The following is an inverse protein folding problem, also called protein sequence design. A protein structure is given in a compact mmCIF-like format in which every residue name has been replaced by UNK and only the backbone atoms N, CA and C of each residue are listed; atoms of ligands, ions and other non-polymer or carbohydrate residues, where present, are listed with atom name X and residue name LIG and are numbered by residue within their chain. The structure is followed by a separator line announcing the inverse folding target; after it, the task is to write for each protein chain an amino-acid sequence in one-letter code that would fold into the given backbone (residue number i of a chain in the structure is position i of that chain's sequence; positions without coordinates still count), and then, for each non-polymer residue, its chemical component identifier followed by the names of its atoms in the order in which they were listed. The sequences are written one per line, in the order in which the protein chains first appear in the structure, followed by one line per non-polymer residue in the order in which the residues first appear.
data_IF_730149259147
#
_entry.id   IF_730149259147
#
_cell.length_a   1.000
_cell.length_b   1.000
_cell.length_c   1.000
_cell.angle_alpha   90.00
_cell.angle_beta   90.00
_cell.angle_gamma   90.00
#
_symmetry.space_group_name_H-M   'P 1'
#
loop_
_entity.id
_entity.type
_entity.pdbx_description
1 polymer ?
#
# COMPACT_ATOMS: atom_id res chain seq x y z
N UNK A 1 1.14 -17.44 -31.56
CA UNK A 1 -0.52 -17.09 -30.83
C UNK A 1 0.43 -15.99 -29.38
N UNK A 2 0.01 -14.83 -30.24
CA UNK A 2 0.27 -13.55 -29.04
C UNK A 2 -0.60 -13.88 -27.27
N UNK A 3 0.31 -14.22 -26.59
CA UNK A 3 -0.55 -14.59 -25.78
C UNK A 3 -1.22 -13.33 -24.96
N UNK A 4 -2.67 -12.92 -25.01
CA UNK A 4 -3.82 -12.12 -24.95
C UNK A 4 -3.43 -11.30 -22.94
N UNK A 5 -2.65 -10.24 -23.77
CA UNK A 5 -2.09 -9.75 -22.03
C UNK A 5 -3.78 -9.73 -21.78
N UNK A 6 -3.75 -9.77 -20.52
CA UNK A 6 -5.13 -9.51 -19.58
C UNK A 6 -4.48 -7.84 -18.80
N UNK A 7 -5.88 -7.44 -19.50
CA UNK A 7 -4.91 -5.52 -19.76
C UNK A 7 -6.30 -4.95 -18.04
N UNK A 8 -6.74 -6.11 -17.26
CA UNK A 8 -7.52 -5.28 -16.35
C UNK A 8 -6.08 -5.64 -15.11
N UNK A 9 -6.52 -4.09 -14.06
CA UNK A 9 -5.99 -4.25 -13.30
C UNK A 9 -6.18 -5.21 -12.53
N UNK A 10 -4.87 -5.79 -11.89
CA UNK A 10 -4.95 -6.80 -10.16
C UNK A 10 -5.87 -6.64 -9.56
N UNK A 11 -6.38 -7.11 -8.91
CA UNK A 11 -7.55 -6.71 -7.88
C UNK A 11 -6.57 -7.00 -6.66
N UNK A 12 -7.28 -6.47 -5.35
CA UNK A 12 -6.54 -5.77 -4.09
C UNK A 12 -7.12 -7.57 -3.17
N UNK A 13 -6.46 -7.47 -2.52
CA UNK A 13 -6.79 -8.60 -1.72
C UNK A 13 -8.15 -8.61 -0.76
N UNK A 14 -8.16 -7.07 -0.86
CA UNK A 14 -10.12 -7.24 -0.25
C UNK A 14 -10.96 -7.87 -1.02
N UNK A 15 -10.49 -6.76 -2.80
CA UNK A 15 -11.53 -7.25 -3.59
C UNK A 15 -11.65 -9.06 -3.32
N UNK A 16 -10.59 -9.46 -3.85
CA UNK A 16 -10.14 -10.96 -3.81
C UNK A 16 -11.10 -11.59 -2.90
N UNK A 17 -11.32 -11.44 -1.55
CA UNK A 17 -11.32 -12.09 -0.41
C UNK A 17 -13.55 -11.87 -0.36
N UNK A 18 -13.55 -10.60 -1.14
CA UNK A 18 -14.90 -10.24 -0.98
C UNK A 18 -15.24 -11.17 -1.91
N UNK A 19 -14.84 -11.20 -3.09
CA UNK A 19 -15.42 -11.99 -4.58
C UNK A 19 -15.52 -13.40 -4.13
N UNK A 20 -14.07 -13.57 -3.09
CA UNK A 20 -14.68 -15.65 -2.76
C UNK A 20 -15.61 -15.57 -2.09
N UNK A 21 -15.75 -14.72 -0.95
CA UNK A 21 -16.95 -14.95 0.16
C UNK A 21 -18.57 -15.06 -0.44
N UNK A 22 -18.69 -13.88 -1.94
CA UNK A 22 -19.49 -14.05 -2.57
C UNK A 22 -20.14 -15.77 -3.14
N UNK A 23 -18.65 -16.09 -3.48
CA UNK A 23 -19.37 -17.75 -4.39
C UNK A 23 -18.79 -18.71 -3.91
N UNK A 24 -19.03 -18.34 -2.63
CA UNK A 24 -18.50 -19.38 -1.54
C UNK A 24 -20.01 -20.17 -0.89
N UNK A 25 -20.75 -19.54 -0.68
CA UNK A 25 -21.84 -19.50 -0.64
C UNK A 25 -21.84 -19.84 1.05
N UNK A 26 -21.12 -19.36 2.10
CA UNK A 26 -21.05 -19.49 3.05
C UNK A 26 -19.97 -19.94 3.45
N UNK A 27 -19.42 -21.36 2.91
CA UNK A 27 -18.29 -22.14 2.76
C UNK A 27 -16.84 -21.67 2.91
N UNK A 28 -16.15 -22.07 4.64
CA UNK A 28 -14.88 -21.46 4.69
C UNK A 28 -13.98 -23.07 4.72
N UNK A 29 -12.93 -22.26 4.23
CA UNK A 29 -11.57 -23.09 4.65
C UNK A 29 -10.71 -23.21 5.99
N UNK A 30 -10.51 -23.90 6.26
CA UNK A 30 -9.30 -23.34 7.52
C UNK A 30 -7.99 -23.81 7.26
N UNK A 31 -7.15 -23.35 7.82
CA UNK A 31 -5.54 -23.68 7.65
C UNK A 31 -4.92 -22.53 8.86
N UNK A 32 -3.79 -23.88 9.34
CA UNK A 32 -2.83 -23.71 10.66
C UNK A 32 -1.81 -23.17 10.45
N UNK A 33 -1.12 -21.79 11.23
CA UNK A 33 0.50 -21.92 11.18
C UNK A 33 1.13 -21.84 12.13
N UNK A 34 2.50 -22.29 12.56
CA UNK A 34 3.12 -22.18 13.61
C UNK A 34 4.27 -21.50 13.59
N UNK A 35 4.74 -20.61 14.52
CA UNK A 35 5.96 -20.41 14.37
C UNK A 35 6.26 -20.06 15.86
N UNK A 36 7.83 -20.33 15.91
CA UNK A 36 8.91 -20.25 17.26
C UNK A 36 9.24 -19.02 17.38
N UNK A 37 9.06 -18.12 18.29
CA UNK A 37 9.43 -16.92 18.83
C UNK A 37 10.51 -16.77 19.77
N UNK A 38 11.67 -16.66 19.91
CA UNK A 38 12.73 -16.71 20.87
C UNK A 38 12.85 -15.35 21.57
N UNK A 39 12.52 -15.58 22.69
CA UNK A 39 12.56 -14.11 23.40
C UNK A 39 11.45 -13.29 23.65
N UNK A 40 10.25 -14.45 23.43
CA UNK A 40 9.04 -13.60 24.46
C UNK A 40 8.34 -14.15 25.01
N UNK A 41 7.89 -13.66 26.14
CA UNK A 41 7.12 -14.14 26.87
C UNK A 41 5.46 -14.38 26.31
N UNK A 42 4.27 -15.03 26.79
CA UNK A 42 3.43 -14.83 26.78
C UNK A 42 2.67 -13.69 27.04
N UNK A 43 3.05 -13.09 28.28
CA UNK A 43 2.66 -11.80 29.00
C UNK A 43 2.92 -10.83 28.05
N UNK A 44 4.56 -10.77 27.13
CA UNK A 44 5.30 -9.35 25.89
C UNK A 44 3.90 -9.63 25.11
N UNK A 45 3.63 -10.98 24.55
CA UNK A 45 2.69 -10.88 23.22
C UNK A 45 1.43 -10.54 23.66
N UNK A 46 0.42 -10.50 25.11
CA UNK A 46 -0.71 -10.62 25.13
C UNK A 46 -0.49 -8.78 25.40
N UNK A 47 0.60 -8.10 26.11
CA UNK A 47 0.15 -6.72 25.79
C UNK A 47 0.42 -6.05 24.75
N UNK A 48 1.35 -7.13 23.94
CA UNK A 48 1.24 -6.25 22.15
C UNK A 48 0.16 -6.87 21.90
N UNK A 49 -0.97 -7.45 21.93
CA UNK A 49 -1.96 -7.33 21.23
C UNK A 49 -3.10 -6.70 21.67
N UNK A 50 -3.10 -6.05 23.16
CA UNK A 50 -4.12 -4.86 23.60
C UNK A 50 -3.55 -3.47 23.05
N UNK A 51 -2.27 -3.21 22.65
CA UNK A 51 -1.44 -1.83 22.20
C UNK A 51 -1.19 -1.79 20.71
N UNK A 52 -1.83 -3.15 19.86
CA UNK A 52 -0.98 -3.29 18.38
C UNK A 52 -1.89 -1.60 17.66
N UNK A 53 -2.73 -1.69 18.29
CA UNK A 53 -3.31 -0.34 17.80
C UNK A 53 -2.36 0.85 17.46
N UNK A 54 -1.62 1.24 18.62
CA UNK A 54 -0.73 2.16 18.75
C UNK A 54 0.60 2.13 18.07
N UNK A 55 0.70 0.59 17.86
CA UNK A 55 2.32 0.58 17.59
C UNK A 55 1.91 -0.83 16.00
N UNK A 56 0.97 -0.49 15.50
CA UNK A 56 0.56 -1.64 14.11
C UNK A 56 2.26 -1.46 13.02
N UNK A 57 2.50 -0.40 12.55
CA UNK A 57 3.59 -0.26 11.91
C UNK A 57 4.86 -0.56 12.05
N UNK A 58 5.18 -0.72 13.68
CA UNK A 58 6.12 -1.54 14.19
C UNK A 58 6.48 -2.96 13.51
N UNK A 59 5.41 -3.64 13.60
CA UNK A 59 5.10 -4.77 13.74
C UNK A 59 5.42 -5.32 12.27
N UNK A 60 5.07 -5.06 11.23
CA UNK A 60 6.13 -5.02 9.61
C UNK A 60 6.09 -4.17 9.06
N UNK A 61 7.03 -3.20 9.42
CA UNK A 61 7.31 -1.54 8.84
C UNK A 61 7.16 -1.30 7.26
N UNK A 62 7.70 -2.71 6.43
CA UNK A 62 7.54 -2.65 5.48
C UNK A 62 6.03 -2.84 4.58
N UNK A 63 5.39 -3.77 5.28
CA UNK A 63 3.67 -3.79 5.04
C UNK A 63 2.74 -3.13 5.67
N UNK A 64 3.14 -3.23 6.57
CA UNK A 64 1.88 -2.06 7.65
C UNK A 64 1.73 -1.06 7.61
N UNK A 65 1.14 -0.45 7.18
CA UNK A 65 1.03 0.93 6.71
C UNK A 65 0.38 2.25 7.04
N UNK A 66 -0.83 1.65 7.41
CA UNK A 66 -1.78 2.83 8.07
C UNK A 66 -2.58 2.15 9.23
N UNK A 67 -3.33 2.33 9.90
CA UNK A 67 -4.93 2.51 10.79
C UNK A 67 -5.41 3.42 10.50
N UNK A 68 -7.07 3.18 9.74
CA UNK A 68 -7.67 4.08 10.03
C UNK A 68 -8.61 3.81 11.13
N UNK A 69 -9.29 4.48 12.03
CA UNK A 69 -9.78 4.78 13.17
C UNK A 69 -10.01 3.38 13.94
N UNK A 70 -9.44 3.29 14.87
CA UNK A 70 -10.55 1.53 16.48
C UNK A 70 -11.44 2.69 16.72
N UNK A 71 -12.50 2.00 16.84
CA UNK A 71 -13.98 2.35 17.53
C UNK A 71 -13.94 1.54 18.41
N UNK A 72 -14.12 1.84 19.32
CA UNK A 72 -14.73 0.89 20.08
C UNK A 72 -16.25 0.88 20.93
N UNK A 73 -16.95 0.13 21.09
CA UNK A 73 -18.33 0.33 20.74
C UNK A 73 -18.53 -1.27 21.37
N UNK A 74 -19.72 -1.21 22.29
CA UNK A 74 -19.83 -2.27 23.31
C UNK A 74 -18.83 -3.54 23.43
N UNK A 75 -17.37 -2.91 23.48
CA UNK A 75 -16.46 -4.00 24.30
C UNK A 75 -15.56 -4.67 22.91
N UNK A 76 -15.89 -4.44 21.76
CA UNK A 76 -15.58 -4.57 20.41
C UNK A 76 -14.88 -3.63 19.87
N UNK A 77 -13.33 -3.76 19.41
CA UNK A 77 -12.60 -2.96 18.48
C UNK A 77 -12.97 -3.32 17.46
N UNK A 78 -13.25 -2.17 16.74
CA UNK A 78 -13.06 -1.97 15.24
C UNK A 78 -12.38 -0.58 14.44
N UNK A 79 -11.52 -0.91 13.48
CA UNK A 79 -10.94 -0.37 12.50
C UNK A 79 -10.79 -1.01 10.87
N UNK A 80 -10.27 -0.11 10.33
CA UNK A 80 -9.67 -0.63 8.80
C UNK A 80 -8.09 -0.75 8.54
N UNK A 81 -7.20 -1.22 8.63
CA UNK A 81 -6.10 -1.73 8.66
C UNK A 81 -5.59 -2.05 7.06
N UNK A 82 -4.28 -1.22 6.70
CA UNK A 82 -3.83 -1.27 5.23
C UNK A 82 -2.70 -1.66 5.67
N UNK A 83 -2.53 -2.71 4.72
CA UNK A 83 -1.36 -3.50 4.62
C UNK A 83 -0.98 -3.95 2.96
N UNK A 84 0.52 -4.95 2.73
CA UNK A 84 0.44 -5.58 2.10
C UNK A 84 0.46 -7.18 2.52
N UNK A 85 -0.19 -7.79 2.15
CA UNK A 85 -0.09 -9.19 1.80
C UNK A 85 0.39 -9.30 0.89
N UNK A 86 1.94 -9.31 0.59
CA UNK A 86 2.71 -9.70 -1.05
C UNK A 86 1.91 -10.84 -1.97
N UNK A 87 1.79 -10.28 -3.28
CA UNK A 87 1.77 -8.67 -3.98
C UNK A 87 0.46 -8.24 -3.56
N UNK A 88 -0.50 -8.06 -3.01
CA UNK A 88 -1.80 -7.83 -2.82
C UNK A 88 -1.86 -6.86 -2.03
N UNK A 89 -1.87 -6.06 -1.97
CA UNK A 89 -2.55 -4.21 -1.11
C UNK A 89 -3.77 -4.87 -0.54
N UNK A 90 -3.91 -4.36 0.63
CA UNK A 90 -5.05 -5.19 1.34
C UNK A 90 -5.73 -3.66 2.13
N UNK A 91 -6.73 -3.44 2.10
CA UNK A 91 -7.51 -2.45 3.27
C UNK A 91 -8.94 -3.77 4.07
N UNK A 92 -8.74 -4.21 5.13
CA UNK A 92 -9.32 -4.61 5.89
C UNK A 92 -10.04 -4.42 6.78
N UNK A 93 -11.41 -4.00 7.14
CA UNK A 93 -12.46 -3.96 7.59
C UNK A 93 -12.01 -5.35 8.93
N UNK A 94 -11.63 -4.76 10.37
CA UNK A 94 -11.15 -6.30 11.06
C UNK A 94 -12.15 -5.41 12.21
N UNK A 95 -12.87 -6.34 13.08
CA UNK A 95 -12.89 -6.53 14.36
C UNK A 95 -12.15 -7.27 15.02
N UNK A 96 -11.92 -7.14 16.71
CA UNK A 96 -11.09 -8.05 17.59
C UNK A 96 -12.09 -8.41 18.38
N UNK A 97 -12.34 -9.33 18.82
CA UNK A 97 -13.29 -10.08 19.21
C UNK A 97 -13.09 -11.34 20.19
N UNK A 98 -14.14 -11.88 21.14
CA UNK A 98 -14.09 -13.33 21.18
C UNK A 98 -13.76 -14.16 20.26
N UNK A 99 -12.38 -15.37 20.81
CA UNK A 99 -11.68 -16.22 19.19
C UNK A 99 -10.50 -15.61 18.86
N UNK A 100 -10.49 -13.81 18.75
CA UNK A 100 -9.19 -13.34 17.56
C UNK A 100 -9.79 -12.22 16.69
N UNK A 101 -8.80 -12.15 15.60
CA UNK A 101 -9.65 -11.03 14.94
C UNK A 101 -10.64 -11.68 14.10
N UNK A 102 -11.69 -10.53 13.68
CA UNK A 102 -12.10 -10.90 12.60
C UNK A 102 -12.50 -10.15 10.91
N UNK A 103 -12.07 -10.33 10.09
CA UNK A 103 -12.07 -9.90 8.97
C UNK A 103 -13.81 -9.24 7.92
N UNK A 104 -14.23 -8.63 8.13
CA UNK A 104 -15.41 -8.02 7.87
C UNK A 104 -15.43 -7.23 6.35
N UNK A 105 -17.02 -7.71 5.89
CA UNK A 105 -17.30 -7.04 4.76
C UNK A 105 -17.63 -5.65 5.10
N UNK A 106 -18.11 -4.50 4.31
CA UNK A 106 -18.22 -2.99 4.23
C UNK A 106 -19.65 -3.16 5.07
N UNK A 107 -20.30 -4.21 4.99
CA UNK A 107 -21.61 -4.28 5.82
C UNK A 107 -21.60 -5.02 7.30
N UNK A 108 -20.58 -5.48 7.24
CA UNK A 108 -20.28 -5.81 8.83
C UNK A 108 -20.15 -7.07 9.28
N UNK A 109 -20.64 -8.24 7.71
CA UNK A 109 -20.72 -9.69 7.90
C UNK A 109 -19.12 -10.33 8.51
N UNK A 110 -18.89 -11.44 8.92
CA UNK A 110 -17.62 -11.91 9.12
C UNK A 110 -17.75 -12.69 7.87
N UNK A 111 -16.70 -12.18 6.55
CA UNK A 111 -16.02 -12.79 6.12
C UNK A 111 -14.91 -13.86 5.95
N UNK A 112 -13.98 -13.91 7.34
CA UNK A 112 -12.85 -14.55 7.62
C UNK A 112 -12.70 -14.16 9.14
N UNK A 113 -11.78 -14.84 9.79
CA UNK A 113 -11.09 -15.26 10.83
C UNK A 113 -9.94 -15.39 11.15
N UNK A 114 -9.16 -14.66 12.09
CA UNK A 114 -7.62 -15.43 12.53
C UNK A 114 -7.73 -15.64 14.10
N UNK A 115 -7.88 -16.56 14.32
CA UNK A 115 -7.99 -17.21 15.67
C UNK A 115 -6.19 -17.83 16.43
N UNK A 116 -6.15 -18.25 17.41
CA UNK A 116 -4.74 -18.46 18.04
C UNK A 116 -4.46 -18.92 19.21
N UNK A 117 -3.46 -19.62 19.57
CA UNK A 117 -2.73 -19.89 20.36
C UNK A 117 -1.78 -19.32 20.82
N UNK A 118 -1.00 -19.50 22.05
CA UNK A 118 0.38 -19.60 22.53
C UNK A 118 0.65 -20.59 23.75
N UNK A 119 1.76 -21.10 23.07
CA UNK A 119 2.21 -21.87 24.34
C UNK A 119 3.89 -21.37 24.47
N UNK A 120 4.08 -21.66 26.03
CA UNK A 120 5.37 -20.87 26.58
C UNK A 120 6.49 -22.02 25.76
N UNK A 121 7.81 -21.48 26.10
CA UNK A 121 8.54 -22.70 25.31
C UNK A 121 9.50 -22.30 26.82
N UNK A 122 11.10 -22.89 26.37
CA UNK A 122 12.22 -22.86 27.41
C UNK A 122 12.64 -21.41 27.39
N UNK A 123 13.03 -20.91 25.87
CA UNK A 123 13.48 -19.34 25.67
C UNK A 123 12.69 -18.51 24.86
N UNK A 124 10.98 -18.86 24.62
CA UNK A 124 10.52 -17.60 23.70
C UNK A 124 8.89 -18.36 23.76
N UNK A 125 8.29 -18.27 22.64
CA UNK A 125 6.93 -18.67 22.53
C UNK A 125 6.67 -19.85 21.26
N UNK A 126 5.46 -20.65 21.05
CA UNK A 126 5.07 -20.87 20.11
C UNK A 126 3.83 -20.07 19.79
N UNK A 127 3.94 -19.24 18.91
CA UNK A 127 2.83 -18.76 18.21
C UNK A 127 1.75 -19.51 17.24
N UNK A 128 0.70 -20.19 17.82
CA UNK A 128 -0.36 -21.03 16.44
C UNK A 128 -1.61 -19.53 16.51
N UNK A 129 -1.63 -19.31 15.08
CA UNK A 129 -2.20 -18.59 13.90
C UNK A 129 -3.44 -19.92 13.39
N UNK A 130 -4.49 -19.85 13.33
CA UNK A 130 -5.91 -20.38 12.17
C UNK A 130 -6.21 -19.66 11.98
N UNK A 131 -6.22 -19.51 10.75
CA UNK A 131 -6.82 -18.60 9.00
C UNK A 131 -7.78 -19.36 9.17
N UNK A 132 -9.42 -19.00 8.82
CA UNK A 132 -10.50 -19.06 8.62
C UNK A 132 -10.92 -18.19 7.47
N UNK A 133 -10.98 -18.29 6.19
CA UNK A 133 -11.28 -17.97 4.97
C UNK A 133 -12.20 -18.44 4.10
N UNK A 134 -12.69 -17.56 3.19
CA UNK A 134 -13.89 -18.41 2.44
C UNK A 134 -13.36 -19.36 1.49
N UNK A 135 -14.19 -20.26 0.72
CA UNK A 135 -13.77 -21.27 0.48
C UNK A 135 -13.14 -21.69 -1.10
N UNK A 136 -13.65 -20.42 -1.46
CA UNK A 136 -12.84 -20.32 -3.14
C UNK A 136 -12.23 -18.85 -3.13
N UNK A 137 -11.45 -18.49 -1.96
CA UNK A 137 -10.37 -17.85 -1.53
C UNK A 137 -8.81 -18.30 -2.30
N UNK A 138 -8.60 -17.73 -3.25
CA UNK A 138 -7.29 -18.47 -4.18
C UNK A 138 -6.28 -19.08 -3.45
N UNK A 139 -5.40 -20.54 -4.03
CA UNK A 139 -4.45 -20.63 -2.96
C UNK A 139 -2.96 -19.58 -2.45
N UNK A 140 -3.13 -18.80 -4.21
CA UNK A 140 -1.81 -17.76 -4.22
C UNK A 140 -2.26 -17.13 -3.17
N UNK A 141 -3.31 -16.42 -2.50
CA UNK A 141 -3.28 -15.63 -1.54
C UNK A 141 -3.54 -16.38 -0.43
N UNK A 142 -4.07 -17.55 0.27
CA UNK A 142 -3.50 -18.27 1.39
C UNK A 142 -1.95 -18.43 1.37
N UNK A 143 -1.30 -18.95 0.18
CA UNK A 143 -0.08 -18.68 0.93
C UNK A 143 0.92 -17.25 1.06
N UNK A 144 0.19 -16.24 0.37
CA UNK A 144 0.85 -15.50 0.47
C UNK A 144 0.14 -14.69 2.33
N UNK A 145 -0.83 -15.36 2.35
CA UNK A 145 -1.09 -14.98 4.20
C UNK A 145 -0.52 -15.66 4.87
N UNK A 146 0.55 -16.80 4.52
CA UNK A 146 1.16 -18.08 5.17
C UNK A 146 2.73 -17.32 5.40
N UNK A 147 3.01 -16.44 4.49
CA UNK A 147 4.36 -15.93 4.13
C UNK A 147 4.46 -14.19 4.71
N UNK A 148 3.00 -14.14 4.95
CA UNK A 148 3.41 -12.26 5.62
C UNK A 148 2.99 -12.51 7.30
N UNK A 149 2.65 -13.94 7.74
CA UNK A 149 2.04 -14.20 9.33
C UNK A 149 3.53 -14.52 9.71
N UNK A 150 4.40 -15.69 9.09
CA UNK A 150 5.83 -15.92 9.10
C UNK A 150 6.60 -14.83 9.41
N UNK A 151 6.39 -13.53 8.71
CA UNK A 151 7.55 -12.91 8.48
C UNK A 151 7.01 -11.41 9.50
N UNK A 152 6.29 -11.49 9.77
CA UNK A 152 5.86 -10.25 10.78
C UNK A 152 5.62 -10.73 12.24
N UNK A 153 5.43 -12.12 12.32
CA UNK A 153 5.60 -12.66 14.13
C UNK A 153 7.30 -12.65 13.92
N UNK A 154 8.13 -13.43 12.82
CA UNK A 154 9.65 -12.83 13.13
C UNK A 154 10.40 -12.02 13.59
N UNK A 155 9.48 -11.04 13.25
CA UNK A 155 10.31 -9.51 13.13
C UNK A 155 9.67 -9.00 15.35
N UNK A 156 8.89 -9.63 15.58
CA UNK A 156 8.62 -8.93 16.71
C UNK A 156 10.06 -9.13 17.74
N UNK A 157 10.30 -10.22 17.96
CA UNK A 157 11.51 -10.35 19.13
C UNK A 157 12.25 -9.24 18.83
N UNK A 158 12.83 -8.52 18.00
CA UNK A 158 13.05 -7.09 17.90
C UNK A 158 13.39 -6.02 18.13
N UNK A 159 11.61 -6.37 18.56
CA UNK A 159 11.71 -4.65 19.12
C UNK A 159 10.67 -5.14 20.36
N UNK A 160 9.56 -6.32 20.37
CA UNK A 160 8.70 -6.24 21.47
C UNK A 160 9.50 -6.16 22.58
N UNK A 161 10.36 -6.54 23.13
CA UNK A 161 11.08 -6.77 24.47
C UNK A 161 11.48 -5.54 25.51
N UNK A 162 11.69 -4.65 24.28
CA UNK A 162 11.89 -3.19 24.68
C UNK A 162 10.88 -2.44 24.77
N UNK A 163 9.96 -2.21 23.56
CA UNK A 163 8.30 -1.79 23.83
C UNK A 163 7.74 -2.23 25.09
N UNK A 164 7.32 -3.32 25.45
CA UNK A 164 7.19 -3.70 26.63
C UNK A 164 7.51 -3.14 27.81
N UNK A 165 8.91 -2.95 27.84
CA UNK A 165 9.28 -2.03 28.81
C UNK A 165 9.91 -0.39 29.17
N UNK A 166 9.47 0.19 27.99
CA UNK A 166 10.31 1.57 27.61
C UNK A 166 8.61 1.64 26.82
N UNK A 167 7.50 1.86 26.85
CA UNK A 167 6.37 2.16 25.35
C UNK A 167 6.85 3.30 25.07
N UNK A 168 6.84 4.50 25.88
CA UNK A 168 7.15 6.16 25.78
C UNK A 168 8.33 6.19 24.94
N UNK A 169 9.32 5.30 24.73
CA UNK A 169 10.44 5.54 23.58
C UNK A 169 10.21 5.34 22.28
N UNK A 170 8.93 5.10 21.57
CA UNK A 170 8.48 4.60 20.50
C UNK A 170 7.42 5.42 20.24
N UNK A 171 8.07 5.73 18.70
CA UNK A 171 6.70 6.31 18.05
C UNK A 171 6.94 5.37 16.37
N UNK A 172 5.34 5.61 16.05
CA UNK A 172 5.44 4.53 14.68
C UNK A 172 6.23 5.28 13.52
N UNK A 173 7.04 4.25 13.16
CA UNK A 173 7.37 4.83 11.86
C UNK A 173 6.54 5.69 10.81
N UNK A 174 7.07 6.96 10.36
CA UNK A 174 5.50 7.56 9.51
C UNK A 174 5.74 7.30 8.40
N UNK A 175 4.68 7.12 7.26
CA UNK A 175 4.07 7.25 6.02
C UNK A 175 5.00 7.84 5.42
N UNK A 176 5.51 7.75 4.70
CA UNK A 176 5.51 8.89 3.04
C UNK A 176 4.87 10.43 3.20
N UNK A 177 3.39 10.03 3.28
CA UNK A 177 2.84 11.52 3.46
C UNK A 177 3.31 12.46 4.99
N UNK A 178 3.40 11.34 5.87
CA UNK A 178 3.72 12.04 7.30
C UNK A 178 4.99 12.92 7.41
N UNK A 179 5.76 12.12 6.40
CA UNK A 179 7.06 12.82 6.30
C UNK A 179 7.40 14.16 4.91
N UNK A 180 6.37 13.88 4.48
CA UNK A 180 6.56 14.82 3.64
C UNK A 180 5.44 16.23 4.28
N UNK A 181 4.70 15.79 4.99
CA UNK A 181 4.12 17.25 5.73
C UNK A 181 4.45 17.84 6.81
N UNK A 182 5.62 17.28 7.36
CA UNK A 182 6.80 17.50 8.47
C UNK A 182 7.79 17.88 7.59
N UNK A 183 8.34 17.46 6.34
CA UNK A 183 9.28 18.43 5.98
C UNK A 183 8.51 19.76 5.26
N UNK A 184 7.25 20.14 4.64
CA UNK A 184 6.64 21.13 4.50
C UNK A 184 6.90 22.32 5.35
N UNK A 185 6.19 21.94 6.48
CA UNK A 185 6.07 22.59 7.58
C UNK A 185 7.42 22.99 8.16
N UNK A 186 8.53 21.90 8.27
CA UNK A 186 10.46 22.96 8.36
C UNK A 186 10.63 23.74 7.18
N UNK A 187 10.48 23.48 5.97
CA UNK A 187 11.25 24.12 4.94
C UNK A 187 10.91 25.44 4.81
N UNK A 188 9.82 26.04 5.03
CA UNK A 188 9.08 26.70 4.60
C UNK A 188 8.80 27.01 3.06
N UNK A 189 9.15 27.99 2.12
CA UNK A 189 9.21 28.23 0.86
C UNK A 189 10.45 27.60 -0.07
N UNK A 190 11.63 26.66 1.01
CA UNK A 190 12.50 26.46 -0.15
C UNK A 190 12.36 24.75 -0.85
N UNK A 191 12.79 24.50 -1.77
CA UNK A 191 12.60 23.08 -2.28
C UNK A 191 13.73 22.45 -2.80
N UNK A 192 13.72 21.22 -2.83
CA UNK A 192 14.75 20.20 -3.01
C UNK A 192 14.04 19.44 -4.37
N UNK A 193 14.82 19.21 -5.62
CA UNK A 193 14.58 18.98 -7.09
C UNK A 193 14.96 17.35 -6.92
N UNK A 194 14.15 16.42 -7.26
CA UNK A 194 14.39 15.09 -7.94
C UNK A 194 14.71 15.24 -8.94
N UNK A 195 15.46 14.96 -9.93
CA UNK A 195 15.66 14.81 -11.40
C UNK A 195 16.31 13.32 -11.95
N UNK A 196 14.89 13.06 -13.22
CA UNK A 196 15.63 11.99 -13.03
C UNK A 196 14.91 11.52 -15.28
N UNK A 197 16.12 11.33 -15.82
CA UNK A 197 16.01 11.48 -17.48
C UNK A 197 15.96 9.74 -17.49
N UNK A 198 15.48 9.35 -18.20
CA UNK A 198 15.67 8.15 -18.68
C UNK A 198 14.67 7.62 -20.38
N UNK A 199 15.69 6.42 -21.13
CA UNK A 199 15.13 6.66 -22.51
C UNK A 199 14.01 5.22 -22.26
N UNK A 200 12.71 5.25 -22.61
CA UNK A 200 11.54 4.31 -22.65
C UNK A 200 11.47 4.20 -24.29
N UNK A 201 11.88 2.64 -24.85
CA UNK A 201 12.01 2.26 -25.93
C UNK A 201 10.97 1.43 -25.89
N UNK A 202 9.70 1.39 -27.08
CA UNK A 202 8.91 0.89 -27.50
C UNK A 202 7.34 1.74 -27.47
N UNK A 203 7.44 2.76 -26.64
CA UNK A 203 6.69 4.14 -26.75
C UNK A 203 6.52 5.46 -27.38
N UNK A 204 6.13 5.66 -27.78
CA UNK A 204 5.95 6.24 -28.93
C UNK A 204 5.31 7.95 -28.73
N UNK A 205 5.47 9.30 -28.77
CA UNK A 205 5.24 10.22 -28.04
C UNK A 205 3.59 10.30 -28.17
N UNK A 206 2.56 9.93 -28.95
CA UNK A 206 1.50 9.66 -29.08
C UNK A 206 0.93 8.74 -27.83
N UNK A 207 1.54 7.33 -28.03
CA UNK A 207 1.40 6.73 -26.98
C UNK A 207 1.29 7.05 -25.10
N UNK A 208 2.93 7.24 -25.22
CA UNK A 208 2.80 8.55 -23.74
C UNK A 208 1.84 9.56 -24.02
N UNK A 209 1.81 10.64 -25.10
CA UNK A 209 0.55 11.66 -24.51
C UNK A 209 -0.83 10.94 -24.19
N UNK A 210 -1.36 10.27 -24.42
CA UNK A 210 -2.39 9.45 -24.20
C UNK A 210 -2.31 8.28 -23.10
N UNK A 211 -1.32 8.16 -22.68
CA UNK A 211 -1.31 7.88 -21.34
C UNK A 211 -0.85 8.55 -20.26
N UNK A 212 -0.66 9.43 -20.19
CA UNK A 212 -0.67 10.81 -19.04
C UNK A 212 -1.97 11.37 -19.07
N UNK A 213 -2.83 11.09 -20.07
CA UNK A 213 -4.24 11.83 -19.69
C UNK A 213 -5.32 10.40 -19.66
N UNK A 214 -4.89 9.08 -19.97
CA UNK A 214 -6.13 8.20 -19.41
C UNK A 214 -5.15 6.86 -18.66
N UNK A 215 -4.35 6.99 -17.69
CA UNK A 215 -3.66 6.25 -16.80
C UNK A 215 -4.54 5.89 -15.71
N UNK A 216 -5.18 7.12 -14.98
CA UNK A 216 -5.97 7.03 -13.87
C UNK A 216 -6.79 5.56 -13.65
N UNK A 217 -7.56 4.91 -14.56
CA UNK A 217 -8.53 3.84 -14.69
C UNK A 217 -7.39 2.78 -14.66
N UNK A 218 -6.25 2.41 -15.07
CA UNK A 218 -5.58 1.62 -15.32
C UNK A 218 -3.96 2.01 -14.03
N UNK A 219 -4.14 2.49 -13.30
CA UNK A 219 -3.36 2.91 -12.50
C UNK A 219 -2.36 1.97 -11.53
N UNK A 220 -3.09 1.09 -11.89
CA UNK A 220 -2.45 -0.49 -10.91
C UNK A 220 -1.69 -1.23 -11.85
N UNK A 221 -1.97 -1.10 -13.22
CA UNK A 221 -1.03 -1.63 -14.26
C UNK A 221 0.43 -0.46 -15.04
N UNK A 222 0.66 1.10 -14.43
CA UNK A 222 0.97 1.06 -14.58
C UNK A 222 2.67 0.75 -13.58
N UNK A 223 2.78 0.44 -12.55
CA UNK A 223 3.50 -0.15 -11.32
C UNK A 223 2.59 -1.17 -10.32
N UNK A 224 2.45 -2.52 -11.10
CA UNK A 224 1.79 -3.52 -10.33
C UNK A 224 1.97 -3.69 -8.59
N UNK A 225 3.35 -3.52 -8.67
CA UNK A 225 3.72 -3.43 -7.06
C UNK A 225 3.94 -2.23 -6.34
N UNK A 226 3.76 -1.51 -6.68
CA UNK A 226 3.73 -0.10 -5.83
C UNK A 226 2.26 0.66 -6.17
N UNK A 227 1.76 0.42 -6.87
CA UNK A 227 0.01 1.27 -7.25
C UNK A 227 -0.97 0.67 -6.93
N UNK A 228 -1.62 0.98 -5.74
CA UNK A 228 -2.68 0.70 -5.43
C UNK A 228 -4.43 0.75 -5.75
N UNK A 229 -4.11 2.27 -5.55
CA UNK A 229 -5.81 2.90 -5.46
C UNK A 229 -5.47 4.17 -6.05
N UNK A 230 -6.09 4.76 -7.27
CA UNK A 230 -6.60 5.75 -7.63
C UNK A 230 -8.00 6.14 -7.58
N UNK A 231 -8.33 7.37 -6.46
CA UNK A 231 -9.56 7.48 -6.58
C UNK A 231 -9.60 9.29 -7.50
N UNK A 232 -10.58 9.49 -8.41
CA UNK A 232 -10.47 10.80 -8.54
C UNK A 232 -11.46 11.62 -7.61
N UNK A 233 -11.91 12.09 -7.19
CA UNK A 233 -12.19 12.87 -5.72
C UNK A 233 -13.19 14.86 -6.35
N UNK A 234 -13.97 15.11 -6.39
CA UNK A 234 -14.67 16.36 -6.70
C UNK A 234 -14.40 16.98 -5.58
N UNK A 235 -13.53 18.05 -4.48
CA UNK A 235 -14.23 18.44 -3.20
C UNK A 235 -15.71 19.21 -3.86
N UNK A 236 -15.90 19.21 -2.93
CA UNK A 236 -17.79 20.63 -2.49
C UNK A 236 -16.72 21.97 -2.89
N UNK A 237 -17.64 22.52 -4.12
CA UNK A 237 -17.27 23.62 -3.93
C UNK A 237 -16.02 23.59 -4.88
N UNK A 238 -15.13 22.95 -5.82
CA UNK A 238 -14.16 22.70 -6.49
C UNK A 238 -14.28 23.20 -7.76
N UNK A 239 -13.52 23.42 -8.47
CA UNK A 239 -13.52 23.40 -10.03
C UNK A 239 -12.28 23.02 -10.68
N UNK A 240 -11.89 22.21 -10.30
CA UNK A 240 -10.95 21.04 -10.49
C UNK A 240 -10.98 19.63 -9.83
N UNK A 241 -10.76 18.64 -10.71
CA UNK A 241 -10.58 17.38 -10.06
C UNK A 241 -9.35 17.08 -9.37
N UNK A 242 -9.38 16.44 -8.07
CA UNK A 242 -8.00 15.97 -7.74
C UNK A 242 -8.16 14.51 -7.35
N UNK A 243 -7.35 13.90 -7.51
CA UNK A 243 -7.07 12.62 -7.30
C UNK A 243 -6.36 12.38 -5.99
N UNK A 244 -6.67 11.13 -5.37
CA UNK A 244 -6.33 10.64 -4.59
C UNK A 244 -4.94 9.16 -5.08
N UNK A 245 -3.91 9.00 -4.63
CA UNK A 245 -3.08 8.03 -4.89
C UNK A 245 -2.48 7.85 -4.03
N UNK A 246 -2.78 6.21 -3.87
CA UNK A 246 -2.19 5.65 -2.90
C UNK A 246 -1.39 4.10 -3.67
N UNK A 247 0.04 4.52 -3.12
CA UNK A 247 1.28 3.53 -3.89
C UNK A 247 2.31 3.57 -2.82
N UNK A 248 3.01 2.98 -3.03
CA UNK A 248 4.52 2.63 -2.23
C UNK A 248 5.61 3.37 -3.01
N UNK A 249 6.49 4.06 -2.48
CA UNK A 249 7.67 4.81 -2.69
C UNK A 249 8.82 3.92 -1.96
N UNK A 250 9.00 2.60 -2.21
CA UNK A 250 9.56 2.27 -1.13
C UNK A 250 10.37 2.54 -0.39
N UNK A 251 10.88 2.23 0.76
CA UNK A 251 9.71 1.81 1.95
C UNK A 251 8.51 2.18 2.54
N UNK A 252 8.29 3.42 2.07
CA UNK A 252 7.30 4.57 2.35
C UNK A 252 5.98 4.45 1.65
N UNK A 253 4.86 3.57 2.62
CA UNK A 253 3.34 3.83 1.94
C UNK A 253 2.98 5.30 1.92
N UNK A 254 2.46 5.84 0.66
CA UNK A 254 1.88 7.39 0.16
C UNK A 254 0.45 7.02 0.20
N UNK A 255 0.00 8.14 0.90
CA UNK A 255 -1.06 8.44 0.12
C UNK A 255 -1.59 9.71 0.30
N UNK A 256 -1.20 10.14 -1.55
CA UNK A 256 -1.19 11.63 -2.42
C UNK A 256 -2.56 12.10 -2.92
N UNK A 257 -2.91 13.57 -2.33
CA UNK A 257 -3.40 14.36 -2.76
C UNK A 257 -2.95 15.22 -3.98
N UNK A 258 -3.91 14.53 -4.99
CA UNK A 258 -2.87 15.52 -6.41
C UNK A 258 -3.63 16.09 -7.48
N UNK A 259 -3.08 17.32 -7.19
CA UNK A 259 -3.97 18.33 -8.22
C UNK A 259 -3.26 18.41 -9.26
N UNK A 260 -3.83 17.70 -10.78
CA UNK A 260 -4.22 17.54 -11.81
C UNK A 260 -3.88 18.67 -12.33
N UNK A 261 -2.84 19.03 -13.41
CA UNK A 261 -2.33 20.32 -14.23
C UNK A 261 -2.25 20.13 -15.62
N UNK A 262 -3.11 20.68 -16.45
CA UNK A 262 -3.27 20.88 -18.06
C UNK A 262 -1.38 20.41 -18.39
N UNK A 263 -1.16 18.78 -19.14
CA UNK A 263 0.46 19.00 -20.03
C UNK A 263 0.68 17.82 -19.12
N UNK A 264 0.54 17.34 -18.36
CA UNK A 264 1.03 15.84 -17.65
C UNK A 264 2.24 16.52 -16.66
N UNK A 265 1.71 16.90 -15.80
CA UNK A 265 2.02 17.62 -14.43
C UNK A 265 1.32 17.51 -13.36
N UNK A 266 1.07 17.55 -12.06
CA UNK A 266 0.64 17.23 -10.90
C UNK A 266 1.26 18.29 -9.77
N UNK A 267 0.16 18.54 -9.00
CA UNK A 267 0.83 19.19 -7.60
C UNK A 267 0.21 18.24 -6.73
N UNK A 268 1.51 17.85 -5.93
CA UNK A 268 1.58 17.57 -4.16
C UNK A 268 0.74 17.99 -3.74
N UNK A 269 -0.40 17.97 -2.94
CA UNK A 269 -1.40 18.67 -1.88
C UNK A 269 -1.44 18.06 -0.50
N UNK A 270 -1.32 19.21 0.36
CA UNK A 270 -2.09 19.06 1.82
C UNK A 270 -3.25 18.90 2.11
N UNK A 271 -3.60 18.36 2.93
CA UNK A 271 -4.66 18.07 3.53
C UNK A 271 -6.42 19.37 3.83
N UNK A 272 -5.35 20.77 3.38
CA UNK A 272 -5.72 22.25 3.34
C UNK A 272 -5.41 22.68 2.32
N UNK A 273 -5.53 21.91 0.78
CA UNK A 273 -5.15 22.03 -0.41
C UNK A 273 -3.33 23.23 -0.35
N UNK A 274 -3.02 23.10 0.39
CA UNK A 274 -1.83 24.14 -0.23
C UNK A 274 -1.09 22.94 -0.38
N UNK A 275 -0.28 23.81 -1.24
CA UNK A 275 0.74 22.78 -2.76
C UNK A 275 2.18 22.66 -1.87
N UNK A 276 2.41 21.50 -1.60
CA UNK A 276 3.73 20.94 -0.80
C UNK A 276 4.79 20.27 -1.77
N UNK A 277 4.50 20.01 -2.98
CA UNK A 277 5.52 19.90 -4.15
C UNK A 277 4.69 19.61 -5.70
N UNK A 278 5.84 19.30 -6.70
CA UNK A 278 5.46 19.41 -7.69
C UNK A 278 6.06 18.16 -8.49
N UNK A 279 5.37 17.51 -9.70
CA UNK A 279 5.65 16.59 -10.37
C UNK A 279 5.57 17.23 -12.16
N UNK A 280 6.35 16.85 -12.52
CA UNK A 280 6.57 17.46 -13.92
C UNK A 280 7.06 16.09 -14.98
N UNK A 281 6.70 15.94 -16.00
CA UNK A 281 7.03 15.31 -16.71
C UNK A 281 7.28 15.72 -18.47
N UNK A 282 8.28 15.77 -19.15
CA UNK A 282 8.61 16.35 -20.39
C UNK A 282 9.11 14.88 -20.93
N UNK A 283 8.98 14.99 -22.29
CA UNK A 283 9.63 14.15 -23.77
C UNK A 283 9.75 14.61 -24.61
N UNK A 284 10.68 13.89 -25.00
CA UNK A 284 11.02 14.11 -26.60
C UNK A 284 11.10 12.73 -27.46
N UNK A 285 10.87 12.65 -28.36
CA UNK A 285 10.71 11.48 -29.58
C UNK A 285 12.49 11.41 -29.69
N UNK A 286 12.27 9.49 -29.76
CA UNK A 286 14.05 9.30 -30.01
C UNK A 286 13.72 8.06 -31.54
N UNK A 287 14.81 7.46 -32.04
CA UNK A 287 14.52 6.76 -32.96
C UNK A 287 14.12 5.25 -32.33
N UNK A 288 14.01 4.99 -30.96
CA UNK A 288 13.28 3.49 -30.17
C UNK A 288 12.34 3.86 -29.74
N UNK A 289 12.20 5.09 -29.43
CA UNK A 289 10.73 5.40 -28.46
C UNK A 289 10.85 6.47 -28.17
N UNK A 290 10.67 6.94 -26.55
CA UNK A 290 11.08 8.35 -25.83
C UNK A 290 11.91 8.69 -25.32
N UNK A 291 12.87 9.90 -25.10
CA UNK A 291 13.25 10.24 -23.87
C UNK A 291 12.69 11.31 -22.72
N UNK A 292 12.65 10.60 -21.79
CA UNK A 292 11.32 11.09 -20.43
C UNK A 292 12.49 11.97 -19.67
N UNK A 293 11.93 13.25 -19.36
CA UNK A 293 12.96 13.83 -18.44
C UNK A 293 11.60 14.67 -17.33
N UNK A 294 11.86 14.01 -15.93
CA UNK A 294 11.02 13.96 -15.27
C UNK A 294 12.04 14.85 -14.00
N UNK A 295 11.15 15.64 -13.31
CA UNK A 295 10.96 16.61 -12.16
C UNK A 295 10.37 16.47 -10.97
N UNK A 296 10.73 16.00 -9.79
CA UNK A 296 9.76 16.23 -8.48
C UNK A 296 10.33 16.97 -7.88
N UNK A 297 9.83 18.04 -7.44
CA UNK A 297 10.14 19.24 -6.53
C UNK A 297 9.46 18.64 -5.02
N UNK A 298 9.98 18.39 -4.07
CA UNK A 298 9.47 18.51 -2.78
C UNK A 298 10.27 19.39 -1.46
N UNK A 299 9.63 19.53 -0.44
CA UNK A 299 10.58 20.45 0.67
C UNK A 299 11.93 20.06 0.54
N UNK A 300 12.46 21.08 0.89
CA UNK A 300 14.00 21.17 1.05
C UNK A 300 14.51 20.05 2.43
N UNK A 301 13.89 20.42 3.51
CA UNK A 301 14.16 18.84 4.51
C UNK A 301 13.63 17.45 4.22
N UNK A 302 13.27 17.41 3.11
CA UNK A 302 12.71 16.05 3.01
C UNK A 302 14.04 15.43 2.92
N UNK A 303 13.62 13.85 3.41
CA UNK A 303 14.94 13.41 4.02
C UNK A 303 15.25 12.71 2.79
N UNK A 304 16.57 12.46 2.49
CA UNK A 304 17.72 11.86 1.38
C UNK A 304 16.81 10.81 0.75
N UNK A 305 16.79 9.45 1.61
CA UNK A 305 16.60 8.48 1.61
C UNK A 305 15.12 8.15 0.88
N UNK A 306 13.83 9.25 1.28
CA UNK A 306 12.89 9.83 0.30
C UNK A 306 12.93 9.74 -0.97
N UNK A 307 13.92 10.85 -1.17
CA UNK A 307 14.57 11.28 -2.55
C UNK A 307 14.66 10.60 -3.33
N UNK A 308 15.35 9.43 -2.92
CA UNK A 308 16.52 8.35 -3.17
C UNK A 308 15.37 7.42 -3.69
N UNK A 309 14.84 7.04 -2.83
CA UNK A 309 13.80 6.13 -3.28
C UNK A 309 12.45 6.58 -4.39
N UNK A 310 12.10 7.81 -4.48
CA UNK A 310 11.40 8.43 -5.48
C UNK A 310 11.48 8.57 -6.84
N UNK A 311 13.51 8.03 -6.65
CA UNK A 311 14.12 7.95 -7.87
C UNK A 311 13.79 7.32 -8.69
N UNK A 312 14.14 5.84 -7.41
CA UNK A 312 14.31 4.46 -8.11
C UNK A 312 12.40 4.14 -8.56
N UNK A 313 11.30 4.42 -7.89
CA UNK A 313 10.16 4.80 -7.99
C UNK A 313 9.66 4.98 -9.45
N UNK A 314 10.48 6.09 -9.98
CA UNK A 314 9.73 6.82 -11.20
C UNK A 314 10.39 5.98 -12.29
N UNK A 315 11.81 5.58 -11.88
CA UNK A 315 12.63 4.63 -13.37
C UNK A 315 11.45 3.48 -13.63
N UNK A 316 11.10 2.70 -12.25
CA UNK A 316 10.30 1.36 -12.62
C UNK A 316 9.30 1.98 -12.97
N UNK A 317 8.71 2.61 -12.59
CA UNK A 317 6.89 2.55 -13.02
C UNK A 317 6.99 3.39 -14.67
N UNK A 318 7.87 3.82 -15.45
CA UNK A 318 7.91 4.05 -16.51
C UNK A 318 8.76 2.72 -16.94
N UNK A 319 9.61 2.07 -17.15
CA UNK A 319 10.21 0.98 -17.37
C UNK A 319 9.14 -0.20 -17.88
N UNK A 320 8.07 -0.10 -17.21
CA UNK A 320 7.15 -1.68 -17.56
C UNK A 320 6.13 -0.61 -18.24
N UNK A 321 5.82 0.69 -18.62
CA UNK A 321 5.10 1.16 -19.73
C UNK A 321 5.27 0.18 -21.27
N UNK A 322 5.88 -0.01 -21.57
CA UNK A 322 6.45 -0.54 -23.10
C UNK A 322 5.24 -2.02 -22.80
N UNK A 323 5.33 -2.85 -21.78
CA UNK A 323 4.64 -4.09 -21.55
C UNK A 323 3.12 -4.34 -21.96
N UNK A 324 2.57 -3.00 -21.84
CA UNK A 324 0.88 -2.87 -21.63
C UNK A 324 0.39 -1.98 -22.61
N UNK A 325 1.32 -0.61 -22.64
CA UNK A 325 0.53 1.00 -23.46
C UNK A 325 0.96 0.69 -24.70
N UNK A 326 1.54 -0.16 -25.45
CA UNK A 326 1.16 -0.16 -26.69
C UNK A 326 -0.43 -0.62 -26.96
N UNK A 327 -0.66 -2.05 -26.86
CA UNK A 327 -1.56 -2.83 -26.83
C UNK A 327 -3.04 -2.07 -26.27
N UNK A 328 -2.69 -1.78 -25.30
CA UNK A 328 -3.72 -0.74 -24.52
C UNK A 328 -4.26 0.16 -25.07
N UNK A 329 -3.26 1.20 -26.07
CA UNK A 329 -3.52 2.23 -26.39
C UNK A 329 -4.47 1.61 -28.01
N UNK A 330 -4.37 1.06 -28.83
CA UNK A 330 -4.83 0.14 -30.00
C UNK A 330 -5.98 -0.69 -29.57
N UNK A 331 -6.26 -1.12 -28.37
CA UNK A 331 -7.47 -1.36 -28.09
C UNK A 331 -8.34 -0.34 -27.86
N UNK A 332 -7.86 0.74 -27.19
CA UNK A 332 -8.84 2.48 -26.74
C UNK A 332 -8.84 2.86 -27.67
N UNK A 333 -7.90 3.18 -28.79
CA UNK A 333 -8.01 4.22 -30.14
C UNK A 333 -8.29 3.53 -31.45
N UNK A 334 -8.20 2.01 -31.27
CA UNK A 334 -8.06 1.54 -32.88
C UNK A 334 -7.18 1.72 -33.43
N UNK A 335 -5.91 1.81 -33.10
CA UNK A 335 -4.89 3.06 -34.34
C UNK A 335 -3.88 1.58 -34.01
#
# INVERSE_FOLDING_TARGET
MAKVLNLTPPPTGHELLLKAFEESDGKMVEFTDEQEVVGLTPEMFQWWMVNIPTYYRLWYPKMHFVEERWQTSEGEMRGIIKEMIWPYYCELNIGVGPGGLHLLTPDGEIMGKVGGGLRPTSDGIIMEAVHTLPAKTPESFCDAIRAHFKEEVQDLPRFLPQLYKHPERYEQPPTGHELLLKAFEESGDKTVDVVVDQQIAGITPEMFQWWMVNSIPYYRLWCPEMHFVSEVVLPPGATESRIIIKEMIWPYYCEFRVGLQAGGGGSLLTPDDKKMGQLIHTFTASSQGINLHSIFTFPETTPQPFLDAMREHCIKEFQDLPRFVPELYKQKTGK
#
